data_IF_650890841972
#
_entry.id   IF_650890841972
#
_cell.length_a   1.000
_cell.length_b   1.000
_cell.length_c   1.000
_cell.angle_alpha   90.00
_cell.angle_beta   90.00
_cell.angle_gamma   90.00
#
_symmetry.space_group_name_H-M   'P 1'
#
loop_
_entity.id
_entity.type
_entity.pdbx_description
1 polymer ?
#
# COMPACT_ATOMS: atom_id res chain seq x y z
N UNK A 1 20.68 -5.34 -4.82
CA UNK A 1 21.08 -4.43 -3.23
C UNK A 1 21.05 -5.70 -2.38
N UNK A 2 22.21 -5.72 -1.64
CA UNK A 2 22.45 -6.35 -0.96
C UNK A 2 21.76 -6.66 0.68
N UNK A 3 20.32 -7.81 0.85
CA UNK A 3 19.64 -8.03 1.80
C UNK A 3 18.44 -8.39 1.30
N UNK A 4 18.14 -7.81 -0.36
CA UNK A 4 16.79 -8.11 -0.28
C UNK A 4 15.87 -9.36 0.05
N UNK A 5 15.02 -9.55 0.72
CA UNK A 5 13.83 -10.60 1.06
C UNK A 5 13.17 -11.18 -0.44
N UNK A 6 14.20 -12.38 -0.92
CA UNK A 6 13.75 -13.06 -1.79
C UNK A 6 12.28 -14.18 -1.55
N UNK A 7 11.81 -14.00 -2.92
CA UNK A 7 10.05 -14.90 -2.89
C UNK A 7 10.52 -16.45 -2.08
N UNK A 8 11.29 -17.00 -2.37
CA UNK A 8 11.30 -18.32 -1.47
C UNK A 8 11.84 -18.49 -0.32
N UNK A 9 12.05 -16.94 0.23
CA UNK A 9 12.32 -17.16 1.68
C UNK A 9 10.60 -17.09 2.07
N UNK A 10 9.85 -16.63 2.09
CA UNK A 10 7.98 -16.11 2.61
C UNK A 10 7.60 -17.46 2.28
N UNK A 11 7.19 -18.14 3.86
CA UNK A 11 6.19 -19.14 4.15
C UNK A 11 4.94 -19.01 3.54
N UNK A 12 4.30 -19.94 3.53
CA UNK A 12 2.27 -19.86 3.60
C UNK A 12 1.98 -18.55 4.72
N UNK A 13 2.61 -18.82 5.48
CA UNK A 13 2.16 -18.05 7.45
C UNK A 13 2.60 -16.43 6.82
N UNK A 14 3.27 -16.33 6.17
CA UNK A 14 4.12 -15.13 6.25
C UNK A 14 3.15 -14.06 4.74
N UNK A 15 2.10 -15.00 4.28
CA UNK A 15 1.41 -14.29 3.32
C UNK A 15 -0.15 -13.88 3.76
N UNK A 16 -0.21 -13.88 5.05
CA UNK A 16 -1.87 -13.80 5.67
C UNK A 16 -1.57 -13.03 6.51
N UNK A 17 -2.17 -11.84 6.39
CA UNK A 17 -2.46 -10.50 6.54
C UNK A 17 -3.61 -9.73 7.84
N UNK A 18 -3.61 -9.57 8.92
CA UNK A 18 -4.74 -8.66 9.38
C UNK A 18 -4.71 -7.24 8.18
N UNK A 19 -5.95 -7.20 7.74
CA UNK A 19 -5.51 -6.00 6.14
C UNK A 19 -6.41 -4.41 7.41
N UNK A 20 -5.38 -3.79 6.86
CA UNK A 20 -6.47 -2.00 7.03
C UNK A 20 -5.95 -1.56 6.04
N UNK A 21 -7.62 -0.38 5.82
CA UNK A 21 -7.29 0.32 4.87
C UNK A 21 -7.60 1.39 4.64
N UNK A 22 -6.25 2.48 4.67
CA UNK A 22 -6.35 4.43 4.48
C UNK A 22 -7.09 4.29 3.62
N UNK A 23 -8.08 5.59 3.77
CA UNK A 23 -8.49 6.01 2.69
C UNK A 23 -8.22 7.13 2.74
N UNK A 24 -7.49 8.02 1.34
CA UNK A 24 -7.32 9.40 1.35
C UNK A 24 -8.42 10.11 0.05
N UNK A 25 -8.75 8.72 -0.37
CA UNK A 25 -9.41 8.96 -2.20
C UNK A 25 -10.06 10.53 -2.64
N UNK A 26 -10.50 10.75 -0.86
CA UNK A 26 -11.48 12.55 -0.87
C UNK A 26 -10.09 13.84 -1.14
N UNK A 27 -9.15 13.47 -0.85
CA UNK A 27 -7.82 14.18 -0.35
C UNK A 27 -7.31 14.36 -1.49
N UNK A 28 -6.94 13.34 -2.56
CA UNK A 28 -6.64 12.76 -3.85
C UNK A 28 -7.10 13.58 -4.73
N UNK A 29 -8.60 13.90 -4.57
CA UNK A 29 -9.53 14.91 -5.25
C UNK A 29 -9.43 16.12 -5.57
N UNK A 30 -8.78 16.81 -4.05
CA UNK A 30 -8.70 17.87 -3.79
C UNK A 30 -7.28 17.92 -4.49
N UNK A 31 -5.84 17.31 -4.20
CA UNK A 31 -4.71 17.09 -4.54
C UNK A 31 -3.92 15.90 -5.48
N UNK A 32 -4.04 15.78 -6.01
CA UNK A 32 -4.02 14.63 -7.25
C UNK A 32 -2.27 13.79 -6.87
N UNK A 33 -1.47 14.68 -6.59
CA UNK A 33 -0.43 14.05 -6.13
C UNK A 33 -0.38 14.06 -4.03
N UNK A 34 -1.31 14.20 -3.62
CA UNK A 34 -1.64 13.53 -2.22
C UNK A 34 -0.42 12.62 -1.45
N UNK A 35 0.64 12.88 -0.88
CA UNK A 35 0.91 11.96 0.12
C UNK A 35 0.54 12.17 1.58
N UNK A 36 0.12 10.72 1.61
CA UNK A 36 -0.71 10.40 3.27
C UNK A 36 0.22 10.32 3.89
N UNK A 37 -0.19 10.95 5.46
CA UNK A 37 0.32 11.76 6.29
C UNK A 37 0.31 10.72 7.55
N UNK A 38 1.11 11.53 8.75
CA UNK A 38 0.81 10.43 9.61
C UNK A 38 -0.43 10.58 10.39
N UNK A 39 -1.14 12.28 10.41
CA UNK A 39 -2.12 12.50 10.86
C UNK A 39 -3.59 11.62 10.64
N UNK A 40 -3.05 11.28 8.89
CA UNK A 40 -4.15 10.35 8.11
C UNK A 40 -4.41 9.44 9.13
N UNK A 41 -3.59 8.86 9.35
CA UNK A 41 -2.95 7.22 9.75
C UNK A 41 -3.89 7.40 11.02
N UNK A 42 -3.59 8.63 12.16
CA UNK A 42 -4.01 8.67 13.44
C UNK A 42 -5.97 8.87 13.09
N UNK A 43 -5.74 9.61 12.15
CA UNK A 43 -7.60 9.71 12.13
C UNK A 43 -8.02 8.67 12.15
N UNK A 44 -7.54 7.62 11.44
CA UNK A 44 -7.97 6.22 10.95
C UNK A 44 -8.30 5.22 12.42
N UNK A 45 -6.97 5.53 13.16
CA UNK A 45 -6.44 4.76 14.29
C UNK A 45 -8.14 5.22 15.22
N UNK A 46 -8.48 6.54 15.32
CA UNK A 46 -8.75 7.20 16.27
C UNK A 46 -10.54 6.47 15.79
N UNK A 47 -10.81 6.41 14.66
CA UNK A 47 -11.92 5.83 14.49
C UNK A 47 -12.36 4.08 14.33
N UNK A 48 -11.24 3.28 14.10
CA UNK A 48 -10.83 1.87 14.18
C UNK A 48 -10.41 1.47 14.61
N UNK A 49 -9.63 2.15 16.02
CA UNK A 49 -8.23 1.44 16.76
C UNK A 49 -7.27 1.79 16.01
N UNK A 50 -6.03 1.12 16.66
CA UNK A 50 -4.76 0.89 16.52
C UNK A 50 -4.39 -0.20 15.54
N UNK A 51 -3.26 0.31 14.75
CA UNK A 51 -3.33 -0.56 12.97
C UNK A 51 -2.86 -1.87 14.04
N UNK A 52 -2.89 -3.20 14.05
CA UNK A 52 -2.80 -4.48 14.19
C UNK A 52 -1.05 -4.46 14.04
N UNK A 53 -0.39 -5.10 15.21
CA UNK A 53 0.30 -5.63 15.03
C UNK A 53 0.70 -6.46 13.44
N UNK A 54 1.63 -6.94 12.82
CA UNK A 54 1.93 -7.71 11.53
C UNK A 54 0.99 -7.38 10.31
N UNK A 55 0.19 -5.96 10.21
CA UNK A 55 -0.70 -5.52 9.34
C UNK A 55 -0.59 -5.56 8.19
N UNK A 56 -0.95 -5.84 6.82
CA UNK A 56 -1.18 -5.49 5.71
C UNK A 56 -2.07 -3.87 5.75
N UNK A 57 -1.05 -2.90 5.51
CA UNK A 57 -1.71 -1.04 5.43
C UNK A 57 -1.84 -1.22 4.06
N UNK A 58 -3.54 -0.87 3.63
CA UNK A 58 -3.42 -0.64 1.82
C UNK A 58 -3.75 0.88 2.15
N UNK A 59 -3.40 1.34 1.15
CA UNK A 59 -3.49 3.19 0.77
C UNK A 59 -4.83 2.64 -0.43
N UNK A 60 -5.81 3.18 0.32
CA UNK A 60 -6.99 3.48 -0.89
C UNK A 60 -7.26 4.68 -1.49
N UNK A 61 -6.83 5.21 -2.49
CA UNK A 61 -6.65 6.37 -3.80
C UNK A 61 -7.88 7.13 -4.42
N UNK A 62 -8.49 5.45 -4.99
CA UNK A 62 -9.42 5.85 -5.89
C UNK A 62 -8.71 5.80 -7.35
N UNK A 63 -7.32 5.74 -7.31
CA UNK A 63 -6.30 5.28 -8.38
C UNK A 63 -7.03 4.42 -9.02
N UNK A 64 -7.15 3.04 -8.97
CA UNK A 64 -7.24 1.92 -9.97
C UNK A 64 -8.79 1.65 -10.44
N UNK A 65 -9.77 3.10 -10.24
CA UNK A 65 -10.60 2.71 -11.64
C UNK A 65 -10.05 3.57 -12.74
N UNK A 66 -8.81 4.36 -13.23
CA UNK A 66 -8.05 3.86 -14.09
C UNK A 66 -7.79 3.07 -15.33
N UNK A 67 -7.91 1.91 -14.51
CA UNK A 67 -7.47 0.78 -14.76
C UNK A 67 -8.67 0.41 -16.19
N UNK A 68 -8.33 0.05 -17.38
CA UNK A 68 -6.86 -0.77 -18.14
C UNK A 68 -6.06 0.65 -18.70
N UNK A 69 -6.45 1.91 -18.60
CA UNK A 69 -5.67 3.18 -19.09
C UNK A 69 -4.38 3.46 -18.92
N UNK A 70 -3.92 2.82 -19.08
CA UNK A 70 -2.10 2.97 -19.02
C UNK A 70 -1.63 4.71 -19.20
N UNK A 71 -2.18 5.41 -19.78
CA UNK A 71 -1.63 6.92 -19.84
C UNK A 71 -2.43 7.34 -18.43
N UNK A 72 -3.66 6.97 -18.59
CA UNK A 72 -4.63 7.58 -17.19
C UNK A 72 -3.86 7.16 -15.76
N UNK A 73 -3.52 5.96 -15.62
CA UNK A 73 -2.65 5.75 -14.57
C UNK A 73 -1.51 6.42 -14.23
N UNK A 74 -0.45 6.49 -15.08
CA UNK A 74 0.64 7.15 -15.05
C UNK A 74 0.57 8.28 -15.07
N UNK A 75 -0.88 9.26 -15.37
CA UNK A 75 -1.16 10.54 -15.46
C UNK A 75 0.05 11.63 -16.07
N UNK A 76 0.45 11.56 -16.98
CA UNK A 76 2.26 12.46 -17.69
C UNK A 76 1.06 13.51 -17.44
N UNK A 77 2.01 14.81 -17.53
CA UNK A 77 2.03 15.88 -18.18
C UNK A 77 2.71 15.86 -19.30
N UNK A 78 2.18 17.21 -19.77
CA UNK A 78 2.97 17.32 -21.35
C UNK A 78 4.61 17.97 -21.57
N UNK A 79 4.90 17.43 -20.23
CA UNK A 79 6.94 17.61 -19.84
C UNK A 79 7.44 16.27 -19.74
N UNK A 80 6.57 15.13 -19.41
CA UNK A 80 6.77 13.77 -19.24
C UNK A 80 6.57 13.43 -17.58
N UNK A 81 6.60 14.26 -16.87
CA UNK A 81 6.57 14.40 -15.40
C UNK A 81 5.05 13.61 -15.12
N UNK A 82 5.57 12.59 -14.03
CA UNK A 82 4.21 11.59 -13.72
C UNK A 82 3.90 12.17 -12.09
N UNK A 83 2.22 12.24 -12.00
CA UNK A 83 1.32 13.46 -10.94
C UNK A 83 0.16 11.68 -10.33
N UNK A 84 0.66 10.60 -9.48
CA UNK A 84 -0.16 10.31 -8.44
C UNK A 84 0.14 10.43 -7.46
N UNK A 85 -0.76 9.86 -6.44
CA UNK A 85 -0.71 9.95 -5.20
C UNK A 85 0.24 8.92 -4.54
N UNK A 86 0.40 8.86 -3.04
CA UNK A 86 1.38 7.67 -2.56
C UNK A 86 1.67 7.90 -0.56
N UNK A 87 2.88 7.37 -0.74
CA UNK A 87 3.23 7.03 0.71
C UNK A 87 3.71 8.27 0.97
N UNK A 88 4.27 8.97 2.05
CA UNK A 88 5.16 9.86 2.63
C UNK A 88 6.30 8.56 3.92
N UNK A 89 6.97 9.27 3.29
CA UNK A 89 8.13 8.45 4.61
C UNK A 89 7.98 8.60 6.25
N UNK A 90 6.98 9.65 6.65
CA UNK A 90 7.04 10.11 7.77
C UNK A 90 5.40 8.91 7.85
N UNK A 91 4.88 8.57 6.98
CA UNK A 91 3.92 7.71 6.66
C UNK A 91 3.91 6.24 7.18
N UNK A 92 5.57 5.97 5.70
CA UNK A 92 5.77 4.59 6.52
C UNK A 92 6.82 4.21 7.60
N UNK A 93 7.09 5.10 8.13
CA UNK A 93 8.29 5.14 9.19
C UNK A 93 6.93 4.51 10.23
N UNK A 94 5.62 5.57 10.13
CA UNK A 94 4.97 5.24 11.51
C UNK A 94 4.12 3.68 11.23
N UNK A 95 3.98 3.41 10.13
CA UNK A 95 2.83 1.76 10.32
C UNK A 95 4.25 1.09 10.36
N UNK A 96 5.74 0.86 10.42
CA UNK A 96 6.64 0.19 10.34
C UNK A 96 7.68 0.29 11.53
N UNK A 97 7.68 1.15 12.34
CA UNK A 97 8.80 1.34 13.39
C UNK A 97 7.54 1.83 14.68
N UNK A 98 6.31 1.91 14.47
CA UNK A 98 5.56 2.41 16.02
C UNK A 98 4.40 1.29 15.57
N UNK A 99 3.77 0.98 14.39
CA UNK A 99 2.80 -0.44 14.49
C UNK A 99 3.30 -1.83 14.30
N UNK A 100 4.79 -1.69 13.95
CA UNK A 100 5.29 -3.14 13.36
C UNK A 100 4.45 -3.64 12.43
N UNK A 101 3.95 -3.32 11.41
CA UNK A 101 2.98 -3.96 9.95
C UNK A 101 4.15 -4.21 9.31
N UNK A 102 3.29 -5.61 8.99
CA UNK A 102 4.50 -6.57 8.28
C UNK A 102 4.63 -6.43 6.57
N UNK A 103 3.74 -5.91 5.77
CA UNK A 103 3.36 -4.78 4.65
C UNK A 103 2.78 -3.91 4.39
N UNK A 104 2.79 -3.35 3.15
CA UNK A 104 1.75 -2.54 2.55
C UNK A 104 1.09 -2.75 1.30
N UNK A 105 0.47 -1.87 0.85
CA UNK A 105 0.07 -1.81 -0.54
C UNK A 105 -0.42 -0.32 -1.27
N UNK A 106 -1.04 -0.28 -2.48
CA UNK A 106 -1.37 1.26 -3.07
C UNK A 106 -1.92 0.75 -4.45
N UNK A 107 -2.83 1.77 -4.57
CA UNK A 107 -3.48 1.50 -5.90
C UNK A 107 -2.58 1.82 -7.41
N UNK A 108 -1.69 2.52 -7.19
CA UNK A 108 -0.36 3.77 -8.01
C UNK A 108 0.73 2.45 -8.52
N UNK A 109 1.26 2.90 -9.26
CA UNK A 109 2.49 2.61 -9.75
C UNK A 109 3.74 2.45 -8.49
N UNK A 110 4.21 3.34 -8.25
CA UNK A 110 5.13 3.28 -7.39
C UNK A 110 4.42 3.35 -5.67
N UNK A 111 5.63 3.33 -4.77
CA UNK A 111 5.09 3.57 -3.42
C UNK A 111 5.06 5.17 -2.62
N UNK A 112 5.96 5.93 -3.69
CA UNK A 112 6.32 7.69 -3.24
C UNK A 112 5.32 8.28 -3.96
N UNK A 113 4.29 9.30 -3.55
CA UNK A 113 3.75 9.76 -3.99
C UNK A 113 4.34 10.35 -4.95
N UNK A 114 4.14 11.38 -6.09
CA UNK A 114 5.10 11.33 -7.25
C UNK A 114 5.97 12.50 -7.32
N UNK A 115 4.88 13.85 -6.05
CA UNK A 115 5.38 15.01 -5.85
C UNK A 115 6.57 14.74 -4.82
N UNK A 116 6.79 13.68 -4.46
CA UNK A 116 7.99 13.35 -3.45
C UNK A 116 9.60 12.81 -3.99
N UNK A 117 8.66 11.98 -5.07
CA UNK A 117 10.12 11.24 -6.14
C UNK A 117 10.63 12.38 -6.87
N UNK A 118 9.85 13.07 -7.39
CA UNK A 118 10.82 14.09 -8.22
C UNK A 118 11.32 15.51 -7.70
N UNK A 119 10.97 16.13 -6.43
CA UNK A 119 11.72 16.75 -5.75
C UNK A 119 13.44 15.91 -4.85
N UNK A 120 12.82 14.26 -4.65
CA UNK A 120 14.59 13.98 -4.25
C UNK A 120 15.55 13.42 -5.61
N UNK A 121 14.81 13.02 -6.41
CA UNK A 121 15.15 12.80 -7.96
C UNK A 121 15.11 11.31 -7.20
N UNK A 122 14.45 10.51 -6.34
CA UNK A 122 14.91 9.29 -6.08
C UNK A 122 13.25 8.42 -5.50
N UNK A 123 12.70 7.60 -5.75
CA UNK A 123 12.13 6.41 -4.88
C UNK A 123 12.22 6.42 -3.82
N UNK A 124 12.14 7.53 -2.77
CA UNK A 124 12.86 6.96 -1.36
C UNK A 124 12.10 6.14 -0.02
N UNK A 125 10.94 6.11 -0.24
CA UNK A 125 9.77 5.59 0.30
C UNK A 125 10.07 3.80 -0.27
N UNK A 126 9.80 3.72 -1.67
CA UNK A 126 10.60 2.03 -1.97
C UNK A 126 11.57 1.68 -1.59
N UNK A 127 12.85 2.37 -1.75
CA UNK A 127 14.11 1.88 -1.45
C UNK A 127 13.66 1.41 0.49
N UNK A 128 13.48 2.12 1.44
CA UNK A 128 13.46 2.20 2.09
C UNK A 128 12.53 0.72 2.52
N UNK A 129 11.36 0.31 2.00
CA UNK A 129 10.97 -0.83 2.24
C UNK A 129 11.92 -1.90 2.24
N UNK A 130 12.52 -1.90 0.69
CA UNK A 130 13.16 -2.62 -0.01
C UNK A 130 14.32 -2.80 0.95
N UNK A 131 14.98 -1.58 1.58
CA UNK A 131 15.60 -2.15 2.42
C UNK A 131 15.89 -2.61 4.07
N UNK A 132 14.56 -2.84 4.12
CA UNK A 132 13.68 -3.00 5.39
C UNK A 132 13.33 -4.70 5.30
N UNK A 133 13.08 -5.47 3.72
CA UNK A 133 13.03 -6.22 3.52
C UNK A 133 11.46 -6.68 3.82
N UNK A 134 10.80 -5.39 3.59
CA UNK A 134 9.25 -5.11 3.77
C UNK A 134 8.71 -5.69 2.24
N UNK A 135 7.38 -6.57 2.42
CA UNK A 135 6.22 -6.87 1.35
C UNK A 135 5.68 -5.85 1.10
N UNK A 136 5.76 -5.21 -0.42
CA UNK A 136 4.82 -4.09 -0.72
C UNK A 136 3.76 -4.76 -1.96
N UNK A 137 2.69 -4.28 -2.09
CA UNK A 137 1.79 -4.47 -3.28
C UNK A 137 1.33 -3.27 -3.98
N UNK A 138 2.03 -3.06 -5.05
CA UNK A 138 1.06 -1.91 -6.36
C UNK A 138 0.32 -2.23 -7.06
N UNK A 139 0.02 -1.73 -7.55
CA UNK A 139 -1.74 -1.82 -8.46
C UNK A 139 -2.40 -2.70 -7.52
N UNK A 140 -2.71 -2.07 -6.62
CA UNK A 140 -4.18 -2.83 -5.76
C UNK A 140 -5.12 -2.60 -6.72
N UNK A 141 -5.95 -3.13 -6.38
CA UNK A 141 -7.74 -2.48 -7.10
C UNK A 141 -8.87 -2.77 -5.97
N UNK A 142 -10.27 -2.80 -5.96
CA UNK A 142 -10.77 -3.03 -5.04
C UNK A 142 -11.23 -2.59 -3.63
N UNK A 143 -9.92 -1.50 -3.20
CA UNK A 143 -10.33 -1.52 -1.92
C UNK A 143 -11.58 -0.74 -1.31
N UNK A 144 -12.02 -0.21 -2.42
CA UNK A 144 -13.58 0.02 -1.56
C UNK A 144 -14.44 -0.45 -1.30
N UNK A 145 -14.29 -2.07 -1.73
CA UNK A 145 -15.37 -3.13 -1.34
C UNK A 145 -15.01 -3.72 0.15
N UNK A 146 -13.84 -3.34 0.38
CA UNK A 146 -13.29 -3.88 2.03
C UNK A 146 -13.55 -3.20 2.93
N UNK A 147 -13.98 -3.64 4.27
CA UNK A 147 -13.95 -2.50 5.47
C UNK A 147 -12.58 -1.99 5.62
N UNK A 148 -12.27 -0.45 6.30
CA UNK A 148 -11.34 0.10 6.60
C UNK A 148 -10.35 -0.80 7.51
N UNK A 149 -11.12 -1.77 8.53
CA UNK A 149 -10.85 -2.75 9.42
C UNK A 149 -11.39 -4.14 9.69
N UNK A 150 -10.78 -5.23 10.25
CA UNK A 150 -10.97 -6.18 10.40
C UNK A 150 -11.43 -7.36 9.43
N UNK A 151 -11.04 -7.01 8.32
CA UNK A 151 -10.67 -7.83 7.15
C UNK A 151 -9.27 -8.82 7.20
N UNK A 152 -9.18 -9.91 6.68
CA UNK A 152 -7.79 -10.56 6.62
C UNK A 152 -7.29 -11.00 5.00
N UNK A 153 -6.25 -10.26 4.63
CA UNK A 153 -5.64 -10.77 3.30
C UNK A 153 -4.86 -11.57 2.97
N UNK A 154 -5.09 -11.95 2.14
CA UNK A 154 -3.99 -13.07 1.54
C UNK A 154 -3.07 -11.93 0.39
N UNK A 155 -2.06 -12.42 0.11
CA UNK A 155 -1.48 -11.60 -0.45
C UNK A 155 -0.20 -13.10 -0.84
N UNK A 156 -0.93 -13.74 -1.75
CA UNK A 156 -0.12 -15.46 -2.60
C UNK A 156 0.32 -15.23 -3.97
N UNK A 157 2.41 -15.57 -3.77
CA UNK A 157 3.02 -15.57 -5.00
C UNK A 157 3.76 -16.86 -4.43
N UNK A 158 4.27 -17.73 -5.77
CA UNK A 158 5.31 -18.49 -5.96
C UNK A 158 6.53 -18.66 -5.42
N UNK A 159 7.08 -18.92 -4.55
CA UNK A 159 8.35 -19.11 -4.45
C UNK A 159 9.32 -19.75 -5.42
N UNK A 160 9.93 -18.32 -6.02
CA UNK A 160 10.70 -18.77 -7.02
C UNK A 160 11.96 -18.00 -7.13
N UNK A 161 12.63 -19.15 -7.05
CA UNK A 161 14.38 -19.10 -6.55
C UNK A 161 15.11 -17.75 -6.92
N UNK A 162 15.68 -16.84 -6.18
CA UNK A 162 16.53 -15.50 -6.63
C UNK A 162 15.55 -14.75 -7.46
N UNK A 163 14.20 -14.55 -7.23
CA UNK A 163 12.97 -13.54 -7.55
C UNK A 163 12.93 -12.51 -6.61
N UNK A 164 12.80 -11.31 -6.95
CA UNK A 164 12.87 -10.41 -5.83
C UNK A 164 11.32 -9.49 -6.33
N UNK A 165 10.64 -9.39 -7.27
CA UNK A 165 9.18 -9.29 -7.57
C UNK A 165 8.71 -10.32 -8.11
N UNK A 166 7.16 -10.40 -8.37
CA UNK A 166 6.48 -11.63 -8.85
C UNK A 166 4.77 -10.75 -8.93
N UNK A 167 3.90 -11.12 -10.13
CA UNK A 167 3.06 -10.93 -9.76
C UNK A 167 2.15 -11.92 -8.83
N UNK A 168 1.18 -10.83 -7.99
CA UNK A 168 0.64 -11.35 -6.65
C UNK A 168 -0.84 -11.53 -6.94
N UNK A 169 -1.49 -13.15 -6.45
CA UNK A 169 -2.47 -13.31 -6.36
C UNK A 169 -3.16 -12.56 -4.88
N UNK A 170 -4.54 -11.79 -4.66
CA UNK A 170 -4.38 -11.13 -3.64
C UNK A 170 -6.40 -11.46 -3.26
N UNK A 171 -6.19 -11.55 -2.51
CA UNK A 171 -8.50 -11.38 -2.06
C UNK A 171 -8.13 -11.10 -0.44
N UNK A 172 -9.65 -11.00 -0.09
CA UNK A 172 -9.87 -10.43 1.39
C UNK A 172 -10.88 -11.59 1.81
N UNK A 173 -10.55 -11.83 2.96
CA UNK A 173 -11.97 -12.30 3.92
C UNK A 173 -12.51 -11.65 4.87
N UNK A 174 -13.89 -11.19 4.46
CA UNK A 174 -14.44 -9.80 5.05
C UNK A 174 -15.82 -10.64 6.49
N UNK A 175 -15.35 -10.57 7.39
CA UNK A 175 -16.45 -10.78 8.42
C UNK A 175 -17.58 -10.56 8.07
N UNK A 176 -18.70 -11.82 8.41
CA UNK A 176 -19.97 -11.47 7.66
C UNK A 176 -20.83 -9.87 9.13
N UNK A 177 -21.01 -8.78 8.36
CA UNK A 177 -21.57 -8.66 9.76
C UNK A 177 -22.65 -9.08 10.18
N UNK A 178 -22.62 -9.88 11.47
CA UNK A 178 -23.47 -9.86 12.66
C UNK A 178 -24.60 -8.69 12.71
N UNK A 179 -25.42 -8.92 12.23
CA UNK A 179 -26.53 -8.12 12.52
C UNK A 179 -26.78 -7.95 13.87
N UNK A 180 -26.68 -7.26 14.74
CA UNK A 180 -27.15 -7.51 16.35
C UNK A 180 -28.39 -6.90 16.29
N UNK A 181 -29.32 -8.10 16.35
CA UNK A 181 -30.76 -8.30 16.71
C UNK A 181 -30.69 -7.72 18.23
#
# INVERSE_FOLDING_TARGET
>A
IKGEALSEQYGVKDMVFPLVVIDISEKVKENVEYAVTVDDIKGFEAAYGDIPDGAFVALYTGWSRRWPDMDAISNFDQEGGEHFPGWSMEALRYIYEVRNAAANGHETLDTDASVLAARSGDLACERYLLDKGKLQVEVMCNLDQVPAAGAIVFAVFPPIEGATGLPVRMWAVVPEQVQRV
#
